data_IF_102232791429
#
_entry.id   IF_102232791429
#
_cell.length_a   1.000
_cell.length_b   1.000
_cell.length_c   1.000
_cell.angle_alpha   90.00
_cell.angle_beta   90.00
_cell.angle_gamma   90.00
#
_symmetry.space_group_name_H-M   'P 1'
#
loop_
_entity.id
_entity.type
_entity.pdbx_description
1 polymer ?
#
# COMPACT_ATOMS: atom_id res chain seq x y z
N UNK A 1 -33.88 1.25 69.66
CA UNK A 1 -32.95 2.36 69.95
C UNK A 1 -32.61 2.76 69.03
N UNK A 2 -33.52 4.05 68.45
CA UNK A 2 -33.33 6.05 68.72
C UNK A 2 -32.09 6.31 68.49
N UNK A 3 -31.78 7.47 67.54
CA UNK A 3 -32.40 8.59 67.32
C UNK A 3 -32.10 8.86 66.02
N UNK A 4 -32.97 9.80 64.90
CA UNK A 4 -32.74 10.55 64.61
C UNK A 4 -32.47 11.60 64.66
N UNK A 5 -31.25 12.30 63.51
CA UNK A 5 -31.47 14.05 63.65
C UNK A 5 -31.99 14.09 62.22
N UNK A 6 -32.54 15.33 61.76
CA UNK A 6 -32.88 15.91 60.91
C UNK A 6 -32.66 17.54 60.63
N UNK A 7 -32.24 17.92 59.70
CA UNK A 7 -31.67 19.31 59.09
C UNK A 7 -32.37 19.76 58.25
N UNK A 8 -33.18 20.72 57.81
CA UNK A 8 -34.23 21.15 56.70
C UNK A 8 -32.89 22.63 56.88
N UNK A 9 -32.59 23.24 55.18
CA UNK A 9 -33.71 23.94 54.19
C UNK A 9 -32.58 24.74 53.79
N UNK A 10 -32.80 25.14 52.46
CA UNK A 10 -33.88 26.77 51.92
C UNK A 10 -33.47 26.54 50.46
N UNK A 11 -34.52 26.48 49.85
CA UNK A 11 -35.13 27.49 49.17
C UNK A 11 -34.57 28.91 48.14
N UNK A 12 -33.92 29.00 47.07
CA UNK A 12 -33.81 29.79 46.40
C UNK A 12 -33.80 29.82 45.11
N UNK A 13 -34.94 30.15 44.28
CA UNK A 13 -35.78 30.15 42.86
C UNK A 13 -35.25 31.75 41.98
N UNK A 14 -34.71 31.11 40.75
CA UNK A 14 -35.26 32.37 39.95
C UNK A 14 -34.04 31.98 38.94
N UNK A 15 -34.17 32.68 37.72
CA UNK A 15 -34.95 32.85 37.40
C UNK A 15 -34.67 32.50 35.48
N UNK A 16 -35.83 32.24 34.52
CA UNK A 16 -35.61 31.89 32.77
C UNK A 16 -34.86 32.55 32.32
N UNK A 17 -34.25 32.39 31.13
CA UNK A 17 -33.45 33.03 30.56
C UNK A 17 -33.58 32.98 28.94
N UNK A 18 -34.25 32.68 28.19
CA UNK A 18 -33.94 31.92 26.52
C UNK A 18 -32.60 32.92 25.80
N UNK A 19 -32.13 31.81 25.21
CA UNK A 19 -31.53 32.57 23.98
C UNK A 19 -31.29 31.55 22.96
N UNK A 20 -31.61 31.52 22.06
CA UNK A 20 -31.47 30.74 20.98
C UNK A 20 -30.38 31.85 20.58
N UNK A 21 -29.36 30.63 20.11
CA UNK A 21 -28.49 31.10 18.96
C UNK A 21 -27.30 30.51 18.96
N UNK A 22 -27.07 30.07 17.71
CA UNK A 22 -25.67 29.25 17.15
C UNK A 22 -24.84 28.07 17.78
N UNK A 23 -25.33 27.24 16.33
CA UNK A 23 -24.38 26.56 15.81
C UNK A 23 -22.99 27.41 15.15
N UNK A 24 -21.98 27.24 16.08
CA UNK A 24 -20.98 26.92 15.49
C UNK A 24 -19.89 25.67 15.18
N UNK A 25 -19.84 25.58 14.02
CA UNK A 25 -18.27 24.91 13.49
C UNK A 25 -17.50 24.74 14.44
N UNK A 26 -17.70 23.88 14.60
CA UNK A 26 -15.92 22.93 15.02
C UNK A 26 -14.90 22.54 13.80
N UNK A 27 -14.29 23.95 13.46
CA UNK A 27 -12.83 23.57 12.10
C UNK A 27 -11.92 23.59 12.94
N UNK A 28 -11.43 22.45 12.68
CA UNK A 28 -9.61 23.01 12.90
C UNK A 28 -9.30 23.10 13.79
N UNK A 29 -8.32 22.67 14.72
CA UNK A 29 -7.49 22.88 15.20
C UNK A 29 -6.63 21.44 15.76
N UNK A 30 -6.10 20.24 15.12
CA UNK A 30 -4.95 19.75 15.29
C UNK A 30 -4.22 19.40 14.00
N UNK A 31 -3.09 20.50 13.89
CA UNK A 31 -2.21 20.25 13.00
C UNK A 31 -0.90 20.65 13.99
N UNK A 32 -0.04 19.88 13.54
CA UNK A 32 2.00 19.75 13.63
C UNK A 32 1.93 19.87 15.26
N UNK A 33 2.51 18.85 15.68
CA UNK A 33 4.18 18.87 15.77
C UNK A 33 4.58 17.66 15.76
N UNK A 34 4.99 16.90 14.63
CA UNK A 34 5.82 16.33 13.62
C UNK A 34 7.24 17.19 13.65
N UNK A 35 8.17 16.70 15.08
CA UNK A 35 9.43 17.46 14.82
C UNK A 35 10.34 17.22 13.67
N UNK A 36 10.48 18.44 12.98
CA UNK A 36 11.36 18.24 11.67
C UNK A 36 12.92 18.14 11.98
N UNK A 37 13.57 17.22 11.30
CA UNK A 37 14.59 17.09 11.08
C UNK A 37 15.11 17.69 9.59
N UNK A 38 15.68 18.38 9.73
CA UNK A 38 16.89 19.54 8.85
C UNK A 38 16.07 19.25 7.24
N UNK A 39 16.19 20.93 7.16
CA UNK A 39 15.21 21.30 6.03
C UNK A 39 16.66 21.69 5.37
N UNK A 40 16.32 20.63 3.95
CA UNK A 40 16.47 21.17 2.60
C UNK A 40 15.32 21.81 2.03
N UNK A 41 15.64 23.40 2.00
CA UNK A 41 14.54 23.84 0.87
C UNK A 41 14.65 23.43 -0.19
N UNK A 42 13.83 22.46 -0.68
CA UNK A 42 12.91 21.88 -1.83
C UNK A 42 13.06 23.32 -3.15
N UNK A 43 14.28 23.28 -3.72
CA UNK A 43 14.43 24.65 -4.87
C UNK A 43 13.07 23.92 -6.08
N UNK A 44 12.06 23.80 -6.31
CA UNK A 44 11.50 23.48 -7.38
C UNK A 44 10.39 24.51 -7.34
N UNK A 45 9.07 23.94 -8.20
CA UNK A 45 7.73 24.44 -8.51
C UNK A 45 7.51 24.96 -6.76
N UNK A 46 6.69 26.33 -6.93
CA UNK A 46 6.25 26.97 -5.62
C UNK A 46 4.61 26.32 -5.41
N UNK A 47 3.93 25.77 -6.20
CA UNK A 47 2.87 24.77 -6.12
C UNK A 47 2.86 23.19 -5.68
N UNK A 48 1.76 22.47 -5.63
CA UNK A 48 1.80 21.27 -5.31
C UNK A 48 1.92 20.27 -7.21
N UNK A 49 2.66 19.05 -6.86
CA UNK A 49 2.99 18.66 -8.41
C UNK A 49 1.92 18.08 -9.12
N UNK A 50 0.77 17.61 -7.93
CA UNK A 50 -0.36 17.48 -9.13
C UNK A 50 -0.96 18.20 -9.67
N UNK A 51 -0.51 19.45 -9.82
CA UNK A 51 -1.37 20.87 -10.20
C UNK A 51 -0.79 21.37 -11.50
N UNK A 52 0.71 20.87 -11.07
CA UNK A 52 1.86 21.24 -12.79
C UNK A 52 1.44 21.21 -13.53
N UNK A 53 1.33 21.80 -14.90
CA UNK A 53 1.31 21.70 -16.52
C UNK A 53 1.59 20.59 -16.86
N UNK A 54 2.57 19.94 -16.42
CA UNK A 54 2.70 18.50 -16.74
C UNK A 54 2.40 17.61 -16.23
N UNK A 55 1.71 17.89 -15.33
CA UNK A 55 1.26 16.77 -14.52
C UNK A 55 -0.59 16.79 -14.66
N UNK A 56 -1.16 17.85 -14.17
CA UNK A 56 -2.40 18.18 -14.47
C UNK A 56 -3.33 16.84 -13.89
N UNK A 57 -2.78 16.07 -12.65
CA UNK A 57 -3.58 15.16 -11.90
C UNK A 57 -5.64 15.40 -12.44
N UNK A 58 -5.76 16.04 -11.26
CA UNK A 58 -7.30 16.39 -11.77
C UNK A 58 -7.86 16.36 -13.08
N UNK A 59 -7.36 17.21 -14.00
CA UNK A 59 -8.26 17.19 -15.41
C UNK A 59 -8.01 16.35 -16.20
N UNK A 60 -6.64 15.79 -16.18
CA UNK A 60 -5.89 14.88 -17.11
C UNK A 60 -7.03 13.46 -17.40
N UNK A 61 -7.74 13.20 -18.79
CA UNK A 61 -7.62 11.97 -18.83
C UNK A 61 -7.24 10.33 -18.27
N UNK A 62 -7.18 9.21 -17.64
CA UNK A 62 -6.69 8.37 -17.15
C UNK A 62 -6.72 7.09 -17.98
N UNK A 63 -5.55 6.00 -18.60
CA UNK A 63 -5.73 5.07 -18.91
C UNK A 63 -5.13 3.61 -17.90
N UNK A 64 -4.94 3.99 -17.22
CA UNK A 64 -5.00 2.80 -15.87
C UNK A 64 -6.15 1.76 -16.62
N UNK A 65 -6.16 0.68 -15.79
CA UNK A 65 -7.13 -0.68 -16.35
C UNK A 65 -8.71 -0.38 -15.56
N UNK A 66 -8.79 0.37 -14.29
CA UNK A 66 -9.80 0.80 -14.26
C UNK A 66 -10.68 1.89 -15.12
N UNK A 67 -10.02 2.30 -15.79
CA UNK A 67 -10.68 3.54 -16.70
C UNK A 67 -11.07 2.82 -17.68
N UNK A 68 -10.08 2.00 -18.18
CA UNK A 68 -10.21 1.10 -19.55
C UNK A 68 -11.47 0.37 -19.27
N UNK A 69 -11.64 -0.40 -18.23
CA UNK A 69 -12.81 -1.15 -17.50
C UNK A 69 -14.16 -0.08 -18.00
N UNK A 70 -14.07 0.67 -17.07
CA UNK A 70 -15.27 1.77 -17.22
C UNK A 70 -15.76 2.14 -18.38
N UNK A 71 -14.87 2.14 -19.18
CA UNK A 71 -15.11 2.78 -20.91
C UNK A 71 -15.63 1.74 -21.61
N UNK A 72 -14.64 0.49 -21.10
CA UNK A 72 -15.68 -0.48 -21.80
C UNK A 72 -17.22 -0.57 -21.65
N UNK A 73 -17.57 -0.99 -20.21
CA UNK A 73 -18.79 -1.40 -19.36
C UNK A 73 -19.69 0.30 -20.27
N UNK A 74 -19.34 0.96 -20.43
CA UNK A 74 -20.09 2.42 -21.54
C UNK A 74 -20.07 1.61 -22.67
N UNK A 75 -19.18 1.45 -23.64
CA UNK A 75 -18.97 1.55 -24.88
C UNK A 75 -20.29 -0.03 -25.26
N UNK A 76 -20.05 -0.79 -24.70
CA UNK A 76 -20.68 -2.38 -24.78
C UNK A 76 -21.87 -2.18 -24.02
N UNK A 77 -22.92 -0.83 -23.42
CA UNK A 77 -23.69 -0.89 -22.41
C UNK A 77 -23.84 -2.53 -21.42
N UNK A 78 -22.64 -2.96 -21.12
CA UNK A 78 -22.79 -3.80 -19.97
C UNK A 78 -22.50 -3.23 -19.00
N UNK A 79 -23.20 -4.23 -18.28
CA UNK A 79 -22.80 -3.84 -16.15
C UNK A 79 -22.32 -5.14 -15.87
N UNK A 80 -21.46 -5.07 -14.58
CA UNK A 80 -21.36 -6.07 -13.71
C UNK A 80 -22.22 -6.70 -13.06
N UNK A 81 -22.10 -8.33 -13.07
CA UNK A 81 -23.52 -9.08 -12.59
C UNK A 81 -22.88 -9.12 -11.17
N UNK A 82 -23.53 -8.94 -10.60
CA UNK A 82 -23.54 -8.65 -8.91
C UNK A 82 -23.78 -10.13 -8.14
N UNK A 83 -23.03 -10.36 -7.63
CA UNK A 83 -22.57 -11.56 -6.79
C UNK A 83 -23.43 -11.87 -5.43
N UNK A 84 -24.68 -12.62 -5.35
CA UNK A 84 -25.16 -12.78 -4.17
C UNK A 84 -24.56 -12.36 -2.59
N UNK A 85 -23.47 -12.83 -2.49
CA UNK A 85 -22.34 -12.83 -1.31
C UNK A 85 -21.76 -11.23 -0.71
N UNK A 86 -20.94 -11.15 -1.90
CA UNK A 86 -19.81 -10.58 -2.01
C UNK A 86 -20.24 -8.91 -2.70
N UNK A 87 -21.59 -8.98 -3.40
CA UNK A 87 -22.01 -7.89 -3.98
C UNK A 87 -21.50 -7.82 -5.37
N UNK A 88 -20.57 -6.57 -5.31
CA UNK A 88 -19.35 -6.40 -6.96
C UNK A 88 -18.49 -6.40 -6.78
N UNK A 89 -17.99 -7.03 -5.66
CA UNK A 89 -16.30 -7.70 -5.35
C UNK A 89 -15.94 -8.60 -6.54
N UNK A 90 -16.60 -9.66 -6.27
CA UNK A 90 -16.20 -11.00 -7.26
C UNK A 90 -15.93 -10.65 -8.72
N UNK A 91 -17.12 -9.83 -9.20
CA UNK A 91 -16.76 -9.22 -10.61
C UNK A 91 -16.10 -8.20 -11.31
N UNK A 92 -15.65 -7.62 -9.90
CA UNK A 92 -14.54 -6.89 -10.22
C UNK A 92 -13.09 -6.90 -10.49
N UNK A 93 -13.25 -7.97 -8.87
CA UNK A 93 -11.51 -9.00 -9.71
C UNK A 93 -11.48 -9.66 -10.76
N UNK A 94 -12.22 -10.14 -11.26
CA UNK A 94 -12.59 -11.35 -12.38
C UNK A 94 -12.34 -9.95 -13.76
N UNK A 95 -13.06 -8.78 -13.89
CA UNK A 95 -13.07 -8.20 -14.67
C UNK A 95 -11.69 -6.97 -14.76
N UNK A 96 -10.99 -6.90 -13.76
CA UNK A 96 -9.43 -6.17 -13.70
C UNK A 96 -8.67 -7.35 -13.31
N UNK A 97 -9.04 -9.03 -13.12
CA UNK A 97 -7.55 -9.85 -13.19
C UNK A 97 -7.02 -9.86 -11.65
N UNK A 98 -7.19 -9.27 -10.91
CA UNK A 98 -6.76 -9.13 -10.01
C UNK A 98 -7.14 -10.89 -8.94
N UNK A 99 -6.36 -11.39 -8.67
CA UNK A 99 -6.35 -12.35 -7.95
C UNK A 99 -6.89 -12.15 -6.76
N UNK A 100 -8.22 -13.57 -6.75
CA UNK A 100 -8.35 -14.02 -4.98
C UNK A 100 -7.16 -13.90 -3.80
N UNK A 101 -6.27 -15.07 -4.42
CA UNK A 101 -5.36 -15.16 -3.43
C UNK A 101 -4.38 -14.10 -2.76
N UNK A 102 -4.09 -13.11 -3.74
CA UNK A 102 -3.59 -11.50 -2.61
C UNK A 102 -4.28 -11.72 -2.01
N UNK A 103 -5.63 -11.77 -1.35
CA UNK A 103 -6.20 -11.41 0.09
C UNK A 103 -5.42 -10.76 1.50
N UNK A 104 -5.04 -9.50 1.84
CA UNK A 104 -5.07 -9.34 2.77
C UNK A 104 -5.84 -8.81 3.93
N UNK A 105 -6.13 -8.80 4.94
CA UNK A 105 -7.41 -8.76 6.06
C UNK A 105 -6.48 -7.09 7.13
N UNK A 106 -7.19 -5.95 7.07
CA UNK A 106 -6.64 -4.72 7.65
C UNK A 106 -7.86 -4.41 8.57
N UNK A 107 -7.85 -3.87 10.12
CA UNK A 107 -8.74 -4.16 10.96
C UNK A 107 -8.67 -2.59 11.69
N UNK A 108 -7.20 -2.21 11.06
CA UNK A 108 -6.85 -0.73 11.74
C UNK A 108 -7.87 -0.20 10.99
N UNK A 109 -8.69 0.87 11.68
CA UNK A 109 -9.70 2.05 11.66
C UNK A 109 -9.33 3.21 10.40
N UNK A 110 -8.63 2.96 9.53
CA UNK A 110 -8.53 3.65 8.41
C UNK A 110 -8.86 4.17 7.33
N UNK A 111 -8.99 5.13 6.03
CA UNK A 111 -9.55 5.24 5.15
C UNK A 111 -11.21 5.65 5.28
N UNK A 112 -11.72 5.78 4.03
CA UNK A 112 -13.15 6.21 3.97
C UNK A 112 -14.28 5.27 4.68
N UNK A 113 -14.06 4.29 4.92
CA UNK A 113 -14.83 3.11 5.32
C UNK A 113 -14.65 2.37 6.68
N UNK A 114 -13.55 3.68 7.01
CA UNK A 114 -13.37 3.23 8.87
C UNK A 114 -14.71 2.67 9.73
N UNK A 115 -16.22 2.97 9.10
CA UNK A 115 -17.02 3.47 10.36
C UNK A 115 -17.71 1.47 10.62
N UNK A 116 -17.43 0.79 8.81
CA UNK A 116 -17.47 -0.40 8.57
C UNK A 116 -16.52 -1.55 9.07
N UNK A 117 -15.26 -0.46 9.42
CA UNK A 117 -13.92 -1.62 9.73
C UNK A 117 -14.05 -1.92 10.88
N UNK A 118 -13.71 -2.87 11.42
CA UNK A 118 -13.08 -3.84 13.03
C UNK A 118 -12.54 -4.58 12.98
N UNK A 119 -12.07 -4.88 14.48
CA UNK A 119 -11.10 -6.66 14.19
C UNK A 119 -12.70 -8.11 14.22
N UNK A 120 -14.07 -7.21 14.24
CA UNK A 120 -14.59 -8.19 13.78
C UNK A 120 -15.31 -8.31 12.39
N UNK A 121 -14.83 -7.02 11.29
CA UNK A 121 -15.24 -6.91 9.81
C UNK A 121 -14.01 -6.18 9.31
N UNK A 122 -12.94 -6.66 9.22
CA UNK A 122 -11.40 -6.32 9.18
C UNK A 122 -11.70 -5.53 7.43
N UNK A 123 -11.47 -4.76 6.70
CA UNK A 123 -11.11 -4.59 5.30
C UNK A 123 -10.59 -5.54 4.91
N UNK A 124 -11.06 -6.46 3.41
CA UNK A 124 -10.48 -6.95 2.94
C UNK A 124 -9.59 -6.21 1.37
N UNK A 125 -8.01 -6.58 1.21
CA UNK A 125 -7.63 -5.77 0.29
C UNK A 125 -6.92 -7.35 -0.78
N UNK A 126 -7.25 -6.95 -2.22
CA UNK A 126 -6.97 -7.30 -3.24
C UNK A 126 -6.04 -6.85 -3.70
N UNK A 127 -4.77 -7.21 -4.32
CA UNK A 127 -3.97 -6.89 -5.33
C UNK A 127 -3.47 -7.35 -6.38
N UNK A 128 -2.61 -6.63 -7.09
CA UNK A 128 -1.56 -7.48 -8.22
C UNK A 128 -0.44 -5.87 -8.41
N UNK A 129 0.17 -5.69 -9.55
CA UNK A 129 1.18 -5.29 -10.18
C UNK A 129 1.14 -3.63 -9.95
N UNK A 130 -0.03 -3.30 -10.11
CA UNK A 130 -0.80 -1.84 -11.26
C UNK A 130 -2.01 -1.64 -10.53
N UNK A 131 -3.01 -2.51 -9.35
CA UNK A 131 -4.79 -2.43 -8.72
C UNK A 131 -4.43 -3.13 -7.78
N UNK A 132 -5.43 -2.09 -6.74
CA UNK A 132 -5.21 -1.93 -5.35
C UNK A 132 -6.87 -2.49 -5.56
N UNK A 133 -8.03 -3.01 -4.84
CA UNK A 133 -8.89 -3.14 -4.58
C UNK A 133 -9.92 -3.07 -2.95
N UNK A 134 -10.39 -2.66 -2.21
CA UNK A 134 -10.20 -2.31 -1.16
C UNK A 134 -12.03 -2.93 -0.82
N UNK A 135 -12.74 -3.74 -0.37
CA UNK A 135 -13.69 -3.87 0.39
C UNK A 135 -14.00 -4.25 2.09
N UNK A 136 -14.98 -3.99 2.39
CA UNK A 136 -15.21 -4.40 3.79
C UNK A 136 -16.67 -4.88 3.63
N UNK A 137 -16.97 -6.33 4.18
CA UNK A 137 -18.32 -6.49 4.34
C UNK A 137 -19.38 -5.69 4.52
N UNK A 138 -20.39 -5.15 4.00
CA UNK A 138 -21.93 -4.38 4.34
C UNK A 138 -21.33 -3.35 4.18
N UNK A 139 -20.37 -2.42 3.81
CA UNK A 139 -19.88 -1.10 3.83
C UNK A 139 -20.91 -1.09 1.99
N UNK A 140 -20.82 0.35 2.05
CA UNK A 140 -21.57 0.58 0.95
C UNK A 140 -20.89 0.65 -0.44
N UNK A 141 -19.66 0.72 -0.66
CA UNK A 141 -18.76 0.91 -1.73
C UNK A 141 -17.78 0.19 -1.71
N UNK A 142 -17.18 -0.45 -2.65
CA UNK A 142 -15.71 -0.92 -3.19
C UNK A 142 -14.85 0.36 -3.67
N UNK A 143 -13.31 0.00 -2.80
CA UNK A 143 -12.68 1.32 -2.86
C UNK A 143 -11.48 0.84 -4.03
N UNK A 144 -10.94 1.31 -5.20
CA UNK A 144 -9.75 0.81 -5.82
C UNK A 144 -8.88 2.05 -6.26
N UNK A 145 -7.68 1.70 -6.11
CA UNK A 145 -6.56 2.52 -6.77
C UNK A 145 -5.79 1.79 -7.96
N UNK A 146 -5.52 2.52 -8.73
CA UNK A 146 -5.01 2.20 -9.89
C UNK A 146 -4.27 2.91 -10.24
N UNK A 147 -2.91 1.99 -11.07
CA UNK A 147 -1.62 2.78 -11.01
C UNK A 147 -2.14 3.24 -12.72
N UNK A 148 -2.03 4.57 -12.78
CA UNK A 148 -1.60 5.21 -14.06
C UNK A 148 -0.25 5.42 -14.79
N UNK A 149 0.17 5.57 -16.31
CA UNK A 149 1.57 5.37 -16.36
C UNK A 149 2.10 7.07 -16.19
N UNK A 150 1.01 7.72 -16.52
CA UNK A 150 1.03 9.51 -16.19
C UNK A 150 1.08 10.05 -14.97
N UNK A 151 -0.30 9.50 -14.47
CA UNK A 151 -0.77 10.24 -13.26
C UNK A 151 -0.30 9.60 -11.96
N UNK A 152 0.22 7.83 -11.84
CA UNK A 152 0.41 7.70 -10.95
C UNK A 152 -1.10 7.29 -10.51
N UNK A 153 -0.74 6.76 -9.14
CA UNK A 153 -2.43 5.83 -8.42
C UNK A 153 -3.41 6.96 -8.47
N UNK A 154 -4.41 6.11 -8.95
CA UNK A 154 -5.63 7.16 -9.49
C UNK A 154 -6.59 6.25 -8.86
N UNK A 155 -7.18 6.71 -7.60
CA UNK A 155 -8.49 6.49 -6.82
C UNK A 155 -10.09 6.27 -7.64
N UNK A 156 -10.70 5.39 -7.52
CA UNK A 156 -11.94 5.17 -7.75
C UNK A 156 -12.61 4.53 -6.76
N UNK A 157 -14.51 4.87 -6.86
CA UNK A 157 -15.14 4.17 -5.91
C UNK A 157 -16.45 3.34 -7.42
N UNK A 158 -17.03 2.71 -6.44
CA UNK A 158 -17.96 1.52 -6.76
C UNK A 158 -18.94 1.62 -5.75
N UNK A 159 -20.56 1.80 -6.41
CA UNK A 159 -21.34 1.73 -5.35
C UNK A 159 -21.64 0.47 -5.15
N UNK A 160 -22.14 -0.15 -4.40
CA UNK A 160 -22.78 -1.40 -3.59
C UNK A 160 -23.83 -1.53 -4.37
N UNK A 161 -25.04 -0.46 -4.52
CA UNK A 161 -25.66 -1.14 -4.64
C UNK A 161 -26.30 -0.47 -6.31
N UNK A 162 -25.83 0.70 -6.99
CA UNK A 162 -25.73 1.03 -8.62
C UNK A 162 -24.90 -0.24 -9.11
N UNK A 163 -23.72 -0.10 -8.91
CA UNK A 163 -22.52 -1.06 -9.35
C UNK A 163 -21.42 -0.45 -10.62
N UNK A 164 -22.47 0.59 -11.47
CA UNK A 164 -21.62 1.25 -12.38
C UNK A 164 -21.95 2.76 -12.34
N UNK A 165 -21.19 3.79 -12.54
CA UNK A 165 -20.21 3.75 -13.45
C UNK A 165 -19.00 3.60 -11.95
N UNK A 166 -17.90 3.40 -12.41
CA UNK A 166 -16.54 3.15 -11.83
C UNK A 166 -16.11 4.89 -11.37
N UNK A 167 -16.16 5.74 -10.33
CA UNK A 167 -16.05 6.92 -9.91
C UNK A 167 -14.75 7.22 -9.68
N UNK A 168 -14.08 8.42 -10.14
CA UNK A 168 -12.70 8.52 -10.27
C UNK A 168 -12.64 9.81 -8.73
N UNK A 169 -11.86 9.27 -8.09
CA UNK A 169 -12.13 10.42 -6.21
C UNK A 169 -10.67 11.29 -6.55
N UNK A 170 -10.83 12.92 -6.99
CA UNK A 170 -9.61 13.45 -6.02
C UNK A 170 -9.40 13.48 -4.75
N UNK A 171 -10.94 13.58 -4.01
CA UNK A 171 -10.80 13.71 -2.62
C UNK A 171 -9.93 12.94 -1.85
N UNK A 172 -9.50 11.66 -2.63
CA UNK A 172 -8.50 10.78 -1.86
C UNK A 172 -7.31 11.60 -1.69
N UNK A 173 -6.79 12.01 -2.37
CA UNK A 173 -5.70 12.89 -2.45
C UNK A 173 -5.49 13.99 -1.11
N UNK A 174 -6.21 14.29 0.16
CA UNK A 174 -6.05 14.39 1.08
C UNK A 174 -5.78 13.80 2.04
N UNK A 175 -5.38 12.40 2.48
CA UNK A 175 -4.59 11.72 2.07
C UNK A 175 -3.46 10.83 2.02
N UNK A 176 -3.84 10.31 0.53
CA UNK A 176 -2.71 10.12 -0.13
C UNK A 176 -1.58 10.66 -1.12
N UNK A 177 -1.73 12.01 -0.85
CA UNK A 177 -0.49 12.37 -0.87
C UNK A 177 0.25 13.20 0.08
N UNK A 178 1.44 12.42 0.66
CA UNK A 178 1.83 13.01 2.58
C UNK A 178 3.06 12.46 1.96
N UNK A 179 4.19 12.56 2.81
CA UNK A 179 5.58 12.53 2.75
C UNK A 179 5.39 10.84 2.88
N UNK A 180 4.34 9.85 3.51
CA UNK A 180 4.41 8.63 3.34
C UNK A 180 4.56 8.46 1.71
N UNK A 181 3.66 8.93 1.08
CA UNK A 181 3.82 8.77 -0.49
C UNK A 181 4.77 9.30 -1.27
N UNK A 182 5.51 10.00 -0.47
CA UNK A 182 6.64 10.80 -1.14
C UNK A 182 6.47 11.92 -2.02
N UNK A 183 5.61 12.62 -1.45
CA UNK A 183 3.85 13.35 -1.66
C UNK A 183 3.78 13.28 -3.51
N UNK A 184 3.60 12.22 -3.91
CA UNK A 184 2.44 12.12 -4.99
C UNK A 184 1.37 10.90 -4.66
N UNK A 185 0.60 11.07 -5.95
CA UNK A 185 -0.71 9.98 -5.31
C UNK A 185 0.11 8.67 -5.16
N UNK A 186 -0.59 8.08 -4.10
CA UNK A 186 0.51 6.49 -3.91
C UNK A 186 -0.40 5.99 -3.10
N UNK A 187 -0.15 4.74 -2.44
CA UNK A 187 -0.58 3.78 -1.26
C UNK A 187 0.35 3.91 -0.77
N UNK A 188 -0.59 3.68 0.61
CA UNK A 188 0.11 3.85 2.17
C UNK A 188 0.06 2.67 2.62
N UNK A 189 1.25 1.69 3.03
CA UNK A 189 1.30 0.06 3.72
C UNK A 189 1.67 0.96 5.13
N UNK A 190 0.64 1.02 6.31
CA UNK A 190 1.05 1.51 7.26
C UNK A 190 0.62 0.32 8.57
N UNK A 191 1.81 -0.10 9.36
CA UNK A 191 1.78 -0.78 10.61
C UNK A 191 1.06 0.06 11.88
N UNK A 192 0.06 0.32 12.68
CA UNK A 192 -0.59 0.99 13.58
C UNK A 192 -1.00 0.32 14.95
N UNK A 193 -0.30 1.05 15.61
CA UNK A 193 -0.88 0.26 17.05
C UNK A 193 -2.51 0.75 17.01
N UNK A 194 -3.18 -0.19 17.65
CA UNK A 194 -4.59 -0.35 17.61
C UNK A 194 -4.89 -0.41 19.28
N UNK A 195 -6.10 -0.06 19.33
CA UNK A 195 -7.29 -0.57 20.89
C UNK A 195 -8.13 -1.72 20.09
N UNK A 196 -8.86 -2.12 21.15
CA UNK A 196 -9.45 -3.25 21.05
C UNK A 196 -10.41 -3.76 20.06
N UNK A 197 -11.26 -1.88 19.92
CA UNK A 197 -11.82 -2.00 18.90
C UNK A 197 -11.80 -1.35 17.44
N UNK A 198 -10.02 -1.28 17.00
CA UNK A 198 -9.52 -1.35 15.79
C UNK A 198 -9.80 0.44 15.26
N UNK A 199 -9.49 1.35 16.62
CA UNK A 199 -9.28 2.64 16.61
C UNK A 199 -7.38 2.78 16.90
N UNK A 200 -6.88 3.96 15.53
CA UNK A 200 -5.60 3.65 15.64
C UNK A 200 -5.28 4.55 16.71
N UNK A 201 -3.91 4.17 17.36
CA UNK A 201 -3.57 4.90 18.75
C UNK A 201 -1.83 5.39 18.82
N UNK A 202 -1.81 6.92 18.18
CA UNK A 202 -0.52 6.66 16.83
C UNK A 202 0.47 7.51 17.78
N UNK A 203 0.08 8.05 19.11
CA UNK A 203 0.79 8.21 20.07
C UNK A 203 1.68 6.63 20.84
N UNK A 204 1.26 5.59 20.41
CA UNK A 204 1.79 4.34 21.04
C UNK A 204 2.41 3.66 19.81
N UNK A 205 2.55 4.67 18.29
CA UNK A 205 3.13 4.07 17.15
C UNK A 205 2.86 3.99 15.84
N UNK A 206 3.18 4.72 15.24
CA UNK A 206 2.79 4.18 13.91
C UNK A 206 4.02 4.20 12.38
N UNK A 207 3.62 3.06 11.76
CA UNK A 207 5.14 3.15 10.95
C UNK A 207 4.59 3.04 9.57
N UNK A 208 5.19 3.94 8.61
CA UNK A 208 5.42 3.02 7.00
C UNK A 208 5.69 1.95 7.03
N UNK A 209 5.41 1.22 5.93
CA UNK A 209 6.02 -0.11 6.19
C UNK A 209 6.41 -0.27 4.66
N UNK A 210 7.71 -1.17 4.76
CA UNK A 210 8.02 -1.29 3.04
C UNK A 210 9.55 -2.62 3.73
N UNK A 211 9.82 -3.14 2.27
CA UNK A 211 10.79 -4.31 2.88
C UNK A 211 11.88 -3.81 3.22
N UNK A 212 12.36 -2.74 3.55
CA UNK A 212 13.97 -2.30 5.02
C UNK A 212 12.98 -2.61 6.03
N UNK A 213 11.64 -1.93 6.65
CA UNK A 213 11.18 -2.34 7.70
C UNK A 213 11.14 -3.58 8.71
N UNK A 214 11.62 -3.47 9.80
CA UNK A 214 12.40 -4.71 10.84
C UNK A 214 10.82 -5.18 10.81
N UNK A 215 10.81 -6.63 10.57
CA UNK A 215 9.66 -7.62 11.21
C UNK A 215 8.96 -7.38 12.04
N UNK A 216 9.64 -6.47 13.86
CA UNK A 216 8.33 -6.51 14.58
C UNK A 216 7.73 -5.86 14.47
N UNK A 217 7.83 -4.48 13.24
CA UNK A 217 7.25 -2.88 13.35
C UNK A 217 6.25 -2.87 12.43
N UNK A 218 6.18 -4.56 11.33
CA UNK A 218 5.43 -4.97 10.36
C UNK A 218 3.90 -4.76 10.33
N UNK A 219 3.65 -5.60 11.51
CA UNK A 219 2.27 -5.98 11.31
C UNK A 219 0.87 -5.32 12.34
N UNK A 220 0.97 -4.24 12.70
CA UNK A 220 0.25 -3.51 13.72
C UNK A 220 -1.02 -3.12 12.67
N UNK A 221 -2.55 -3.41 13.41
CA UNK A 221 -3.53 -3.11 12.62
C UNK A 221 -3.61 -4.26 11.66
N UNK A 222 -2.95 -5.33 11.20
CA UNK A 222 -2.84 -6.27 10.16
C UNK A 222 -3.62 -7.52 10.75
N UNK A 223 -4.48 -8.58 10.11
CA UNK A 223 -4.19 -9.70 10.05
C UNK A 223 -3.29 -10.34 9.78
N UNK A 224 -2.41 -11.48 9.87
CA UNK A 224 -1.61 -12.55 9.19
C UNK A 224 -1.69 -13.54 9.25
N UNK A 225 -2.11 -14.66 9.04
CA UNK A 225 -1.84 -15.62 8.34
C UNK A 225 -1.12 -16.52 7.80
N UNK A 226 0.14 -17.95 8.39
CA UNK A 226 0.52 -18.10 7.55
C UNK A 226 1.16 -20.14 8.34
N UNK A 227 1.72 -20.71 7.72
CA UNK A 227 2.39 -21.92 8.25
C UNK A 227 2.20 -22.13 9.86
N UNK A 228 1.23 -22.91 10.34
CA UNK A 228 1.60 -23.01 11.94
C UNK A 228 2.98 -23.04 12.76
N UNK A 229 4.16 -23.45 11.95
CA UNK A 229 5.48 -23.16 12.10
C UNK A 229 5.93 -21.88 11.89
N UNK A 230 5.56 -21.27 11.09
CA UNK A 230 5.68 -19.36 11.28
C UNK A 230 4.65 -18.77 12.21
N UNK A 231 3.65 -19.19 12.86
CA UNK A 231 2.61 -18.90 14.00
C UNK A 231 3.16 -18.26 14.85
N UNK A 232 4.48 -19.03 15.62
CA UNK A 232 5.29 -18.00 17.00
C UNK A 232 6.05 -16.84 15.98
N UNK A 233 6.24 -16.68 14.83
CA UNK A 233 6.55 -15.45 14.86
C UNK A 233 5.81 -14.62 14.03
N UNK A 234 4.88 -14.55 13.71
CA UNK A 234 3.56 -14.20 13.09
C UNK A 234 3.03 -13.83 14.56
N UNK A 235 3.02 -14.69 15.84
CA UNK A 235 2.51 -14.42 16.94
C UNK A 235 3.52 -13.30 18.00
N UNK A 236 4.84 -13.51 17.71
CA UNK A 236 5.96 -12.16 18.13
C UNK A 236 6.01 -11.33 17.23
N UNK A 237 5.40 -10.90 16.03
CA UNK A 237 5.32 -10.22 15.07
C UNK A 237 4.29 -9.21 15.41
N UNK A 238 3.58 -9.84 16.05
CA UNK A 238 2.16 -9.17 16.65
C UNK A 238 2.61 -8.06 18.06
N UNK A 239 3.49 -8.10 18.10
CA UNK A 239 4.06 -7.16 19.31
C UNK A 239 4.11 -5.89 19.16
N UNK A 240 3.96 -5.10 17.87
CA UNK A 240 3.95 -4.34 17.31
C UNK A 240 2.16 -3.71 17.34
N UNK A 241 1.19 -4.84 17.41
CA UNK A 241 -0.03 -5.06 17.75
C UNK A 241 -0.37 -5.05 19.47
N UNK A 242 0.21 -4.20 20.22
CA UNK A 242 0.17 -4.46 21.62
C UNK A 242 -1.31 -3.12 21.65
N UNK A 243 -2.12 -4.17 22.14
CA UNK A 243 -3.49 -3.44 22.56
C UNK A 243 -3.34 -3.13 23.57
N UNK A 244 -3.43 -1.79 24.29
CA UNK A 244 -3.53 -0.84 25.20
C UNK A 244 -3.37 -1.30 26.54
N UNK A 245 -4.05 -2.65 26.69
CA UNK A 245 -4.14 -3.28 27.93
C UNK A 245 -2.92 -4.27 27.98
N UNK A 246 -1.71 -4.08 26.86
CA UNK A 246 -0.72 -4.80 27.14
C UNK A 246 -0.42 -6.53 26.86
N UNK A 247 -2.45 -7.08 26.79
CA UNK A 247 -1.83 -8.08 26.01
C UNK A 247 -1.94 -8.61 24.43
N UNK A 248 -0.74 -9.09 23.90
CA UNK A 248 -0.92 -10.08 22.29
C UNK A 248 -1.84 -9.67 22.23
N UNK A 249 -2.06 -9.78 21.11
CA UNK A 249 -3.42 -9.77 19.79
C UNK A 249 -3.66 -10.72 19.91
N UNK A 250 -4.63 -11.50 21.22
CA UNK A 250 -5.15 -12.37 20.75
C UNK A 250 -6.05 -12.40 19.99
N UNK A 251 -7.38 -11.56 19.58
CA UNK A 251 -7.98 -11.13 18.20
C UNK A 251 -7.40 -12.05 16.77
N UNK A 252 -6.11 -12.23 16.69
CA UNK A 252 -5.79 -12.54 15.57
C UNK A 252 -6.20 -13.84 15.56
N UNK A 253 -5.78 -15.08 16.22
CA UNK A 253 -6.38 -16.45 16.38
C UNK A 253 -7.83 -16.85 16.55
N UNK A 254 -8.38 -15.69 17.20
CA UNK A 254 -9.73 -15.78 17.31
C UNK A 254 -10.68 -15.37 16.25
N UNK A 255 -9.99 -14.39 15.62
CA UNK A 255 -10.91 -13.87 14.09
C UNK A 255 -10.67 -14.85 13.08
N UNK A 256 -8.95 -16.20 12.88
CA UNK A 256 -8.32 -17.20 11.82
C UNK A 256 -9.26 -18.28 12.57
N UNK A 257 -9.68 -18.54 13.65
CA UNK A 257 -10.96 -19.34 13.93
C UNK A 257 -12.01 -19.18 13.40
N UNK A 258 -12.56 -18.17 13.18
CA UNK A 258 -14.13 -17.47 13.50
C UNK A 258 -14.18 -17.52 11.53
N UNK A 259 -12.83 -16.82 10.74
CA UNK A 259 -12.82 -16.83 9.67
C UNK A 259 -13.00 -18.56 8.78
N UNK A 260 -12.33 -19.70 9.50
CA UNK A 260 -11.82 -20.46 8.83
C UNK A 260 -13.54 -21.67 9.36
N UNK A 261 -14.33 -20.73 10.30
CA UNK A 261 -15.59 -21.81 11.02
C UNK A 261 -16.81 -21.59 9.63
N UNK A 262 -16.35 -20.56 9.09
CA UNK A 262 -17.86 -20.26 7.92
C UNK A 262 -17.14 -19.09 7.30
N UNK A 263 -16.38 -18.97 6.14
CA UNK A 263 -15.41 -18.43 4.94
C UNK A 263 -16.83 -17.83 4.35
N UNK A 264 -17.75 -18.88 3.94
CA UNK A 264 -18.82 -18.65 2.92
C UNK A 264 -20.00 -17.50 3.55
N UNK A 265 -20.20 -17.63 4.56
CA UNK A 265 -21.03 -16.89 5.41
C UNK A 265 -20.69 -15.44 5.82
N UNK A 266 -19.49 -14.86 5.62
CA UNK A 266 -18.79 -13.82 6.19
C UNK A 266 -18.86 -12.80 5.36
N UNK A 267 -18.71 -13.25 4.04
CA UNK A 267 -18.76 -12.14 2.84
C UNK A 267 -16.91 -12.12 2.12
N UNK A 268 -16.20 -12.70 2.77
CA UNK A 268 -14.58 -13.16 2.35
C UNK A 268 -14.57 -13.93 1.16
N UNK A 269 -13.67 -13.95 0.85
CA UNK A 269 -13.52 -14.88 -1.21
C UNK A 269 -12.29 -15.72 -0.60
N UNK A 270 -11.40 -15.64 0.65
CA UNK A 270 -10.93 -16.71 1.23
C UNK A 270 -10.85 -16.59 2.54
N UNK A 271 -10.15 -17.92 2.97
CA UNK A 271 -10.30 -17.43 4.90
C UNK A 271 -8.01 -17.07 5.03
N UNK A 272 -7.93 -16.81 3.95
CA UNK A 272 -6.23 -16.17 4.48
C UNK A 272 -6.36 -15.21 4.17
N UNK A 273 -5.07 -14.25 4.86
CA UNK A 273 -4.45 -13.02 4.83
C UNK A 273 -3.18 -13.42 5.01
N UNK A 274 -2.41 -14.23 4.18
CA UNK A 274 -1.41 -14.18 3.96
C UNK A 274 -0.08 -13.43 4.13
N UNK A 275 0.94 -13.78 4.95
CA UNK A 275 2.44 -13.13 5.54
C UNK A 275 3.04 -13.03 4.09
N UNK A 276 3.10 -13.93 3.08
CA UNK A 276 3.83 -13.49 2.03
C UNK A 276 3.11 -12.47 1.27
N UNK A 277 2.76 -12.52 0.91
CA UNK A 277 1.33 -11.96 0.13
C UNK A 277 1.17 -10.22 1.00
N UNK A 278 1.29 -10.50 2.10
CA UNK A 278 1.64 -8.50 2.76
C UNK A 278 3.04 -8.12 2.58
N UNK A 279 4.02 -9.22 2.76
CA UNK A 279 5.52 -8.74 2.08
C UNK A 279 5.54 -8.08 0.99
N UNK A 280 5.19 -9.05 -0.01
CA UNK A 280 5.11 -8.60 -1.01
C UNK A 280 4.26 -7.62 -1.48
N UNK A 281 3.05 -7.26 -1.00
CA UNK A 281 2.45 -5.52 -0.84
C UNK A 281 2.95 -4.69 -0.20
N UNK A 282 3.72 -4.70 0.98
CA UNK A 282 4.75 -3.81 1.16
C UNK A 282 5.64 -2.99 0.47
N UNK A 283 6.91 -4.20 -0.51
CA UNK A 283 7.40 -3.67 -1.40
C UNK A 283 6.87 -2.98 -2.27
N UNK A 284 5.94 -3.57 -3.10
CA UNK A 284 5.82 -3.27 -4.43
C UNK A 284 4.69 -1.71 -4.08
N UNK A 285 3.72 -1.64 -2.91
CA UNK A 285 3.21 -0.20 -2.69
C UNK A 285 4.05 1.31 -2.64
N UNK A 286 5.50 1.02 -2.21
CA UNK A 286 6.37 1.40 -2.14
C UNK A 286 7.18 2.04 -3.33
N UNK A 287 7.23 0.96 -3.73
CA UNK A 287 7.93 0.89 -5.38
C UNK A 287 7.20 1.65 -6.39
N UNK A 288 5.83 1.61 -6.06
CA UNK A 288 4.88 2.36 -7.05
C UNK A 288 5.23 3.87 -6.89
N UNK A 289 5.40 4.12 -5.44
CA UNK A 289 5.62 5.65 -4.96
C UNK A 289 7.05 6.40 -5.37
N UNK A 290 7.79 5.28 -5.30
CA UNK A 290 9.08 6.02 -5.95
C UNK A 290 9.43 6.05 -7.21
N UNK A 291 8.16 5.09 -7.93
CA UNK A 291 8.15 5.21 -9.63
C UNK A 291 7.51 6.82 -9.94
N UNK A 292 6.18 6.54 -9.39
CA UNK A 292 5.20 7.87 -9.45
C UNK A 292 6.07 9.04 -9.12
N UNK A 293 6.72 9.48 -7.77
CA UNK A 293 8.05 10.54 -8.30
C UNK A 293 8.53 10.90 -8.96
N UNK A 294 9.40 9.91 -9.52
CA UNK A 294 10.58 9.63 -10.40
C UNK A 294 10.20 10.04 -11.59
N UNK A 295 8.80 9.62 -12.10
CA UNK A 295 8.28 10.20 -13.23
C UNK A 295 7.67 11.70 -13.19
N UNK A 296 7.39 11.53 -11.90
CA UNK A 296 6.57 13.41 -11.95
C UNK A 296 7.66 14.39 -11.89
N UNK A 297 8.74 14.59 -11.28
CA UNK A 297 9.95 15.07 -10.88
C UNK A 297 10.95 15.55 -12.16
N UNK A 298 11.02 13.81 -13.16
CA UNK A 298 11.69 14.21 -14.42
C UNK A 298 10.47 14.99 -15.31
N UNK A 299 9.27 14.99 -15.31
CA UNK A 299 8.62 15.46 -16.43
C UNK A 299 8.32 17.03 -15.91
N UNK A 300 8.71 17.55 -14.92
CA UNK A 300 8.61 18.65 -14.52
C UNK A 300 9.72 19.30 -14.91
N UNK A 301 10.69 18.77 -14.63
CA UNK A 301 12.20 18.97 -14.62
C UNK A 301 12.42 19.40 -16.21
N UNK A 302 11.56 18.28 -17.10
CA UNK A 302 12.32 18.37 -18.31
C UNK A 302 11.36 19.74 -19.10
N UNK A 303 9.79 20.15 -18.49
CA UNK A 303 9.55 21.29 -18.69
C UNK A 303 10.20 22.77 -18.25
N UNK A 304 10.82 23.00 -17.28
CA UNK A 304 10.68 24.11 -16.92
C UNK A 304 12.00 24.19 -17.33
N UNK A 305 12.96 23.86 -17.84
CA UNK A 305 13.92 24.03 -18.81
C UNK A 305 15.23 24.10 -17.89
N UNK A 306 15.13 23.81 -16.17
CA UNK A 306 16.07 23.80 -15.12
C UNK A 306 16.92 22.69 -14.42
N UNK A 307 16.51 21.51 -14.96
CA UNK A 307 17.21 20.72 -14.72
C UNK A 307 17.61 19.10 -15.74
N UNK A 308 18.83 19.38 -16.14
CA UNK A 308 19.16 17.62 -16.99
C UNK A 308 18.78 16.89 -15.79
N UNK A 309 18.31 15.36 -16.16
CA UNK A 309 18.48 14.03 -15.57
C UNK A 309 19.88 14.00 -14.54
N UNK A 310 21.24 14.90 -14.65
CA UNK A 310 22.24 15.28 -13.96
C UNK A 310 22.29 15.77 -12.79
N UNK A 311 21.23 16.38 -12.45
CA UNK A 311 20.67 17.44 -11.70
C UNK A 311 20.58 16.60 -10.03
N UNK A 312 21.16 17.43 -8.70
CA UNK A 312 21.93 16.21 -7.92
C UNK A 312 20.16 15.76 -7.41
N UNK A 313 19.12 16.35 -7.24
CA UNK A 313 17.92 15.82 -7.22
C UNK A 313 17.16 14.61 -7.68
N UNK A 314 17.34 14.88 -9.18
CA UNK A 314 16.99 13.73 -9.82
C UNK A 314 18.11 12.46 -10.16
N UNK A 315 18.76 12.08 -10.12
CA UNK A 315 20.14 11.53 -9.55
C UNK A 315 20.09 10.79 -8.69
N UNK A 316 19.25 11.54 -7.17
CA UNK A 316 19.24 11.06 -6.09
C UNK A 316 17.99 10.34 -6.09
N UNK A 317 17.06 10.68 -6.88
CA UNK A 317 15.94 9.19 -6.75
C UNK A 317 16.28 8.27 -7.60
N UNK A 318 16.87 8.70 -8.99
CA UNK A 318 17.00 7.60 -9.52
C UNK A 318 18.01 6.51 -8.99
N UNK A 319 19.27 6.70 -7.87
CA UNK A 319 19.55 6.38 -7.17
C UNK A 319 18.62 5.53 -6.14
N UNK A 320 18.31 6.17 -5.30
CA UNK A 320 17.00 5.65 -4.45
C UNK A 320 16.20 4.52 -5.12
N UNK A 321 15.87 4.79 -6.14
CA UNK A 321 14.66 3.51 -7.03
C UNK A 321 15.52 2.56 -7.04
N UNK A 322 16.35 2.74 -8.07
CA UNK A 322 17.59 1.30 -8.20
C UNK A 322 18.04 0.93 -7.62
N UNK A 323 18.38 1.16 -6.41
CA UNK A 323 18.68 0.47 -4.94
C UNK A 323 17.30 0.00 -4.40
N UNK A 324 16.29 0.28 -4.18
CA UNK A 324 14.51 -0.11 -3.88
C UNK A 324 14.50 -1.69 -4.40
N UNK A 325 14.80 -0.84 -5.64
CA UNK A 325 14.40 -2.25 -6.58
C UNK A 325 15.40 -3.53 -6.93
N UNK A 326 16.56 -3.30 -6.54
CA UNK A 326 17.44 -4.21 -6.37
C UNK A 326 17.43 -4.68 -4.80
N UNK A 327 16.56 -4.63 -4.08
CA UNK A 327 16.40 -4.92 -2.51
C UNK A 327 17.57 -4.61 -1.44
N UNK A 328 17.96 -3.32 -2.10
CA UNK A 328 19.00 -3.05 -1.03
C UNK A 328 18.63 -2.59 0.00
N UNK A 329 19.25 -2.87 1.22
CA UNK A 329 18.38 -2.97 2.94
C UNK A 329 17.36 -3.63 3.36
N UNK A 330 16.92 -4.61 2.88
CA UNK A 330 15.68 -5.64 2.83
C UNK A 330 16.20 -6.38 4.36
N UNK A 331 15.45 -6.60 5.25
CA UNK A 331 15.36 -7.60 6.25
C UNK A 331 14.66 -8.60 5.89
N UNK A 332 15.57 -9.23 5.93
CA UNK A 332 15.29 -11.05 5.82
C UNK A 332 14.37 -11.55 6.69
N UNK A 333 13.85 -12.71 6.36
CA UNK A 333 12.90 -13.23 7.38
C UNK A 333 13.71 -14.19 8.30
N UNK A 334 13.01 -13.58 9.81
CA UNK A 334 13.55 -14.14 10.97
C UNK A 334 13.34 -15.87 10.87
N UNK A 335 12.39 -16.24 10.10
CA UNK A 335 12.04 -18.07 10.09
C UNK A 335 12.25 -18.00 8.57
N UNK A 336 11.95 -19.16 8.07
CA UNK A 336 11.32 -19.58 7.22
C UNK A 336 9.90 -19.58 7.22
N UNK A 337 9.63 -18.78 5.72
CA UNK A 337 8.14 -18.23 5.83
C UNK A 337 7.51 -19.01 4.70
N UNK A 338 6.23 -19.71 4.54
CA UNK A 338 5.02 -20.54 3.72
C UNK A 338 4.33 -20.05 3.36
N UNK A 339 4.23 -20.00 1.68
CA UNK A 339 3.12 -19.32 1.04
C UNK A 339 2.08 -19.60 1.53
N UNK A 340 0.63 -19.25 1.13
CA UNK A 340 -0.32 -19.89 1.17
C UNK A 340 -0.77 -20.38 -0.31
N UNK A 341 -1.06 -21.23 -0.76
CA UNK A 341 -1.19 -22.15 -2.27
C UNK A 341 -1.89 -20.85 -2.99
N UNK A 342 -1.57 -20.99 -4.51
CA UNK A 342 -1.78 -19.75 -5.70
C UNK A 342 -1.44 -19.00 -5.53
N UNK A 343 -0.61 -18.10 -4.35
CA UNK A 343 -0.33 -16.44 -4.73
C UNK A 343 1.51 -16.83 -4.98
N UNK A 344 1.82 -17.64 -4.39
CA UNK A 344 3.53 -17.39 -4.18
C UNK A 344 3.46 -18.13 -6.42
N UNK A 345 2.75 -19.29 -7.10
CA UNK A 345 2.43 -19.32 -8.43
C UNK A 345 1.80 -18.60 -8.88
N UNK A 346 1.22 -17.60 -8.94
CA UNK A 346 0.50 -16.74 -9.30
C UNK A 346 1.56 -15.51 -9.77
N UNK A 347 2.16 -15.41 -8.54
CA UNK A 347 3.36 -13.90 -8.75
C UNK A 347 4.49 -14.44 -9.67
N UNK A 348 4.70 -15.62 -9.77
CA UNK A 348 5.94 -16.20 -10.79
C UNK A 348 5.35 -16.50 -12.12
N UNK A 349 3.65 -17.17 -12.79
CA UNK A 349 3.54 -17.13 -13.96
C UNK A 349 3.64 -15.75 -14.36
N UNK A 350 3.66 -14.64 -14.32
CA UNK A 350 3.13 -13.15 -14.38
C UNK A 350 4.59 -12.41 -15.14
N UNK A 351 5.63 -13.23 -14.34
CA UNK A 351 6.91 -12.70 -14.84
C UNK A 351 7.64 -13.30 -15.76
N UNK A 352 8.57 -12.87 -17.03
CA UNK A 352 9.45 -13.32 -17.62
C UNK A 352 10.59 -14.29 -17.38
N UNK A 353 10.37 -15.66 -17.55
CA UNK A 353 11.82 -16.45 -17.40
C UNK A 353 12.62 -16.74 -18.16
N UNK A 354 14.18 -16.38 -18.20
CA UNK A 354 14.91 -16.78 -18.89
C UNK A 354 15.87 -18.29 -19.37
N UNK A 355 16.06 -18.44 -20.16
CA UNK A 355 16.87 -19.69 -20.95
C UNK A 355 16.81 -20.87 -19.93
N UNK A 356 17.45 -20.62 -18.92
CA UNK A 356 17.27 -21.08 -17.77
C UNK A 356 16.62 -21.32 -16.78
N UNK A 357 15.40 -21.17 -17.33
CA UNK A 357 13.82 -21.03 -16.03
C UNK A 357 13.87 -20.07 -14.54
N UNK A 358 14.81 -19.03 -14.55
CA UNK A 358 14.98 -18.55 -13.50
C UNK A 358 13.73 -16.59 -13.90
N UNK A 359 13.34 -16.67 -12.57
CA UNK A 359 12.35 -15.62 -13.14
C UNK A 359 12.82 -14.60 -11.36
N UNK A 360 12.04 -13.20 -11.78
CA UNK A 360 12.10 -11.96 -10.64
C UNK A 360 11.10 -12.55 -9.87
N UNK A 361 10.20 -13.49 -10.27
CA UNK A 361 9.04 -13.37 -9.23
C UNK A 361 8.85 -14.85 -8.41
N UNK A 362 10.09 -15.50 -8.96
CA UNK A 362 10.18 -16.11 -7.67
C UNK A 362 10.83 -16.49 -6.29
N UNK A 363 10.18 -16.83 -5.47
CA UNK A 363 10.04 -16.04 -3.91
C UNK A 363 11.39 -17.15 -3.38
N UNK A 364 12.63 -16.48 -2.47
CA UNK A 364 13.16 -17.85 -1.85
C UNK A 364 12.64 -17.80 -0.55
N UNK A 365 11.97 -16.98 0.55
CA UNK A 365 11.42 -16.74 1.86
C UNK A 365 12.09 -17.52 2.89
N UNK A 366 13.50 -18.06 2.61
CA UNK A 366 14.11 -18.41 4.21
C UNK A 366 15.55 -17.07 4.28
N UNK A 367 16.22 -16.80 3.41
CA UNK A 367 17.06 -15.70 3.47
C UNK A 367 16.23 -14.27 2.64
N UNK A 368 15.60 -14.16 2.02
CA UNK A 368 14.97 -12.88 1.47
C UNK A 368 13.54 -13.16 0.92
N UNK A 369 13.10 -12.35 0.68
CA UNK A 369 11.76 -12.53 -0.31
C UNK A 369 11.76 -12.85 -1.46
N UNK A 370 12.32 -12.43 -2.29
CA UNK A 370 12.96 -12.99 -3.76
C UNK A 370 14.08 -13.78 -4.06
N UNK A 371 13.94 -14.88 -4.48
CA UNK A 371 15.07 -15.71 -4.92
C UNK A 371 16.16 -14.99 -5.38
N UNK A 372 16.02 -13.93 -6.62
CA UNK A 372 16.69 -13.39 -7.24
C UNK A 372 16.65 -11.58 -6.67
N UNK A 373 17.50 -11.20 -6.07
CA UNK A 373 17.29 -10.03 -5.74
C UNK A 373 17.05 -8.57 -6.15
N UNK A 374 16.31 -8.57 -7.06
CA UNK A 374 15.75 -7.53 -7.94
C UNK A 374 14.33 -8.20 -7.92
N UNK A 375 13.57 -6.60 -8.10
CA UNK A 375 12.29 -6.80 -8.05
C UNK A 375 11.20 -6.73 -9.51
N UNK A 376 10.74 -7.75 -9.45
CA UNK A 376 9.24 -7.78 -10.54
C UNK A 376 8.83 -6.49 -11.46
N UNK A 377 8.80 -5.37 -10.13
CA UNK A 377 8.55 -3.99 -10.58
C UNK A 377 9.25 -3.72 -12.09
N UNK A 378 10.01 -3.93 -12.25
CA UNK A 378 11.05 -3.61 -13.56
C UNK A 378 10.14 -4.10 -14.76
N UNK A 379 8.94 -5.11 -14.63
CA UNK A 379 8.34 -5.18 -15.63
C UNK A 379 6.56 -4.56 -15.28
N UNK A 380 6.74 -3.55 -14.32
CA UNK A 380 5.22 -3.14 -14.52
C UNK A 380 5.21 -2.33 -15.64
N UNK A 381 3.96 -1.34 -15.85
CA UNK A 381 3.65 -0.31 -16.39
C UNK A 381 3.98 0.73 -15.94
N UNK A 382 4.20 0.71 -14.41
CA UNK A 382 4.88 2.42 -13.73
C UNK A 382 6.15 2.23 -14.48
N UNK A 383 7.06 1.36 -14.25
CA UNK A 383 8.73 1.33 -14.72
C UNK A 383 8.71 1.52 -16.54
N UNK A 384 7.46 0.96 -16.86
CA UNK A 384 7.47 1.26 -18.46
C UNK A 384 6.80 2.55 -18.93
N UNK A 385 6.39 2.96 -17.59
CA UNK A 385 6.10 4.43 -18.11
C UNK A 385 6.67 5.90 -17.90
N UNK A 386 8.17 5.44 -17.43
CA UNK A 386 8.85 6.19 -17.19
C UNK A 386 9.92 6.82 -18.47
N UNK A 387 10.19 8.11 -18.11
CA UNK A 387 10.87 8.90 -19.60
C UNK A 387 12.10 7.73 -19.60
N UNK A 388 12.20 7.89 -21.24
CA UNK A 388 13.54 7.16 -21.95
C UNK A 388 14.43 7.19 -21.05
N UNK A 389 15.07 8.33 -20.79
CA UNK A 389 15.91 9.05 -20.17
C UNK A 389 16.53 8.93 -18.74
N UNK A 390 15.42 8.71 -18.17
CA UNK A 390 15.09 8.25 -16.78
C UNK A 390 15.28 7.14 -16.85
N UNK A 391 14.39 5.70 -17.97
CA UNK A 391 14.58 4.49 -17.76
C UNK A 391 16.33 3.72 -17.68
N UNK A 392 16.82 5.24 -19.12
CA UNK A 392 18.20 4.76 -18.92
C UNK A 392 19.12 4.44 -17.71
N UNK A 393 18.85 5.98 -17.17
CA UNK A 393 19.76 6.44 -15.78
C UNK A 393 19.32 5.11 -14.35
N UNK A 394 18.39 4.50 -14.24
CA UNK A 394 18.04 3.56 -13.70
C UNK A 394 18.60 2.09 -14.10
N UNK A 395 18.33 2.00 -15.65
CA UNK A 395 19.57 0.71 -15.44
C UNK A 395 21.15 0.84 -15.45
N UNK A 396 21.55 1.84 -15.64
CA UNK A 396 22.91 2.45 -15.81
C UNK A 396 23.48 2.38 -14.21
N UNK A 397 22.52 2.64 -13.11
CA UNK A 397 22.68 2.85 -12.20
C UNK A 397 22.44 1.08 -11.67
N UNK A 398 21.60 0.44 -11.82
CA UNK A 398 21.32 -0.69 -11.74
C UNK A 398 22.80 -1.73 -11.88
N UNK A 399 23.36 -1.33 -13.20
CA UNK A 399 23.97 -1.95 -13.90
C UNK A 399 25.83 -1.61 -13.04
N UNK A 400 25.78 -0.66 -12.45
CA UNK A 400 26.96 -0.24 -11.99
C UNK A 400 26.85 -1.31 -10.59
N UNK A 401 25.89 -1.00 -10.03
CA UNK A 401 25.64 -2.00 -8.76
C UNK A 401 25.81 -3.56 -8.84
N UNK A 402 25.30 -4.30 -9.83
CA UNK A 402 25.77 -5.24 -10.42
C UNK A 402 26.62 -6.33 -10.69
N UNK A 403 27.07 -4.93 -11.60
CA UNK A 403 28.46 -5.61 -12.04
C UNK A 403 29.67 -5.43 -10.96
N UNK A 404 29.44 -4.77 -9.57
CA UNK A 404 30.64 -4.37 -8.68
C UNK A 404 31.05 -3.32 -8.78
N UNK A 405 30.66 -2.66 -9.54
CA UNK A 405 31.90 -1.14 -10.03
C UNK A 405 31.09 -0.10 -8.95
N UNK A 406 30.41 -0.19 -8.40
CA UNK A 406 29.75 0.32 -7.01
C UNK A 406 28.76 0.26 -6.45
N UNK A 407 29.18 -0.94 -5.52
CA UNK A 407 28.06 -1.17 -4.45
C UNK A 407 28.12 -0.56 -3.09
N UNK A 408 26.74 -0.18 -2.86
CA UNK A 408 26.65 0.46 -1.68
C UNK A 408 26.65 -0.91 -0.57
N UNK A 409 27.03 -0.14 1.01
CA UNK A 409 27.13 -1.06 2.09
C UNK A 409 26.13 -2.08 2.11
N UNK A 410 24.92 -1.58 1.90
CA UNK A 410 23.67 -2.24 2.26
C UNK A 410 23.49 -3.20 0.91
N UNK A 411 24.56 -3.17 0.19
CA UNK A 411 24.40 -4.41 -0.88
C UNK A 411 25.58 -5.33 -0.50
N UNK A 412 25.97 -5.18 0.64
CA UNK A 412 27.17 -6.17 0.86
C UNK A 412 26.88 -7.97 1.04
N UNK A 413 25.42 -8.06 0.90
CA UNK A 413 24.83 -9.69 1.90
C UNK A 413 24.64 -10.03 0.11
N UNK A 414 24.68 -9.25 -1.15
CA UNK A 414 24.30 -9.53 -2.30
C UNK A 414 25.42 -10.33 -2.82
N UNK A 415 25.72 -12.10 -3.07
CA UNK A 415 26.69 -12.15 -3.65
C UNK A 415 26.92 -12.04 -5.08
N UNK A 416 27.97 -12.17 -5.67
CA UNK A 416 28.86 -11.69 -6.89
C UNK A 416 28.11 -12.85 -7.90
N UNK A 417 27.38 -14.76 -7.21
CA UNK A 417 26.84 -15.10 -8.00
C UNK A 417 25.16 -14.31 -8.45
N UNK A 418 24.70 -13.73 -7.35
CA UNK A 418 23.22 -13.40 -7.37
C UNK A 418 23.40 -12.14 -8.25
N UNK A 419 24.32 -11.27 -7.88
CA UNK A 419 24.18 -10.20 -9.28
C UNK A 419 24.40 -10.54 -10.57
N UNK A 420 25.15 -11.89 -11.07
CA UNK A 420 25.29 -11.89 -12.15
C UNK A 420 23.83 -12.87 -12.59
N UNK A 421 23.16 -13.27 -11.46
CA UNK A 421 22.28 -13.97 -11.99
C UNK A 421 20.71 -12.66 -12.58
N UNK A 422 20.84 -11.97 -11.69
CA UNK A 422 20.09 -11.07 -11.83
C UNK A 422 20.48 -9.75 -13.30
N UNK A 423 21.44 -9.97 -13.56
CA UNK A 423 22.29 -9.31 -14.66
C UNK A 423 21.37 -10.24 -15.67
N UNK A 424 21.63 -11.68 -15.89
CA UNK A 424 21.45 -12.50 -16.89
C UNK A 424 20.05 -12.47 -16.94
N UNK A 425 19.64 -12.84 -16.22
CA UNK A 425 17.87 -12.62 -16.32
C UNK A 425 16.98 -10.81 -16.63
N UNK A 426 17.40 -10.33 -16.66
CA UNK A 426 17.21 -9.11 -16.80
C UNK A 426 17.76 -8.52 -18.35
N UNK A 427 18.70 -9.38 -19.18
CA UNK A 427 19.35 -9.01 -20.58
C UNK A 427 18.76 -9.71 -21.01
N UNK A 428 18.26 -11.18 -20.35
CA UNK A 428 16.79 -11.89 -21.58
C UNK A 428 15.45 -11.74 -21.26
N UNK A 429 15.26 -11.17 -20.38
CA UNK A 429 13.74 -10.75 -20.04
C UNK A 429 13.41 -9.32 -20.49
N UNK A 430 14.13 -8.43 -20.36
CA UNK A 430 13.67 -7.20 -20.62
C UNK A 430 14.57 -6.69 -21.42
N UNK A 431 13.78 -6.14 -23.01
CA UNK A 431 14.32 -5.85 -24.00
C UNK A 431 15.34 -4.77 -24.38
N UNK A 432 15.16 -4.02 -23.64
CA UNK A 432 15.44 -2.39 -23.38
C UNK A 432 16.36 -2.44 -22.54
N UNK A 433 16.83 -3.33 -21.69
CA UNK A 433 18.22 -3.40 -20.44
C UNK A 433 19.53 -3.28 -21.38
N UNK A 434 20.40 -2.70 -21.15
CA UNK A 434 22.12 -3.04 -21.30
C UNK A 434 22.26 -4.16 -22.10
N UNK A 435 22.56 -3.98 -23.24
CA UNK A 435 23.14 -5.45 -23.21
C UNK A 435 24.83 -5.03 -23.00
N UNK A 436 26.05 -6.25 -23.45
CA UNK A 436 27.70 -5.94 -23.43
C UNK A 436 27.55 -4.17 -24.52
#
# INVERSE_FOLDING_TARGET
MSRTWCGRALVSAAALGMALGACSSFSDTLLATSASTSGQKQEGWPGVLDEHPSIQYAIRPTTDRVAKLNQALIDTGRSLQRDPRTGYLLPVLEALGVPVESQLLVFSKTGVQRAYTSPHNPRAIFFDESVVVAYVPGAPMIELAAHDPQQGVVFYTLDQAAGAPLTRRTGCLACHVSASTLYVPGIIVRSNTVGDDGNVLPQFGSYDVNHETPHPDRWGGWFVTSDPLALPYAQRAHTGNITFSGRGNTSNQVFVDWLNSSPETRGYLSSSSDIVALLVFDHQMHAINLLTRLNWESRVASSDDRASISGGALRGLVNELAEYLLFAGEVPPSVPLTPRPGFAERLESRTPKDRHGRSLGQLDLVNRLLRHPCSYMVYSEAFEGLPRAVKEAVYGRMTAILSGQDTPTKYARVSAEDRRAVLEILRETKPDFPGY
#
